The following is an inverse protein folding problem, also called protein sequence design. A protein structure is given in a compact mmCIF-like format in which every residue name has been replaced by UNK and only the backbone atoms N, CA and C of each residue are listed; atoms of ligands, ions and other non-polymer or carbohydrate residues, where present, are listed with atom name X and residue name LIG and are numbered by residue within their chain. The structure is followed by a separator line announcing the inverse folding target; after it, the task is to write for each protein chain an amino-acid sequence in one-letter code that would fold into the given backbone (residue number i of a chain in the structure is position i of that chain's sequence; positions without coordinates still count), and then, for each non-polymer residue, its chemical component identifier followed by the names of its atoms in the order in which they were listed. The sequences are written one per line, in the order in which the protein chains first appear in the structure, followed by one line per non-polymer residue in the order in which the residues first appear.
data_IF_485665540534
#
_entry.id   IF_485665540534
#
_cell.length_a   1.000
_cell.length_b   1.000
_cell.length_c   1.000
_cell.angle_alpha   90.00
_cell.angle_beta   90.00
_cell.angle_gamma   90.00
#
_symmetry.space_group_name_H-M   'P 1'
#
loop_
_entity.id
_entity.type
_entity.pdbx_description
1 polymer ?
#
# COMPACT_ATOMS: atom_id res chain seq x y z
N UNK A 1 -45.01 22.96 -3.27
CA UNK A 1 -44.56 23.00 -4.41
C UNK A 1 -43.44 23.62 -4.80
N UNK A 2 -42.13 23.20 -5.30
CA UNK A 2 -40.97 23.86 -5.97
C UNK A 2 -41.81 24.87 -6.91
N UNK A 3 -42.07 25.82 -7.00
CA UNK A 3 -42.35 26.99 -7.62
C UNK A 3 -42.44 26.80 -9.20
N UNK A 4 -42.15 26.06 -9.79
CA UNK A 4 -41.70 26.02 -11.32
C UNK A 4 -43.25 25.43 -12.10
N UNK A 5 -43.34 25.85 -13.21
CA UNK A 5 -44.43 25.55 -14.15
C UNK A 5 -43.95 25.03 -15.69
N UNK A 6 -43.89 24.35 -16.38
CA UNK A 6 -43.14 24.74 -17.96
C UNK A 6 -45.08 24.68 -18.59
N UNK A 7 -44.53 26.00 -19.54
CA UNK A 7 -45.71 26.68 -20.13
C UNK A 7 -45.16 26.42 -21.47
N UNK A 8 -46.39 26.49 -22.78
CA UNK A 8 -45.86 26.67 -24.08
C UNK A 8 -46.21 28.20 -24.47
N UNK A 9 -45.42 29.02 -25.01
CA UNK A 9 -45.53 30.58 -25.58
C UNK A 9 -45.64 30.14 -27.09
N UNK A 10 -46.85 30.31 -27.61
CA UNK A 10 -46.71 30.71 -28.82
C UNK A 10 -46.69 32.13 -29.86
N UNK A 11 -46.19 31.43 -30.72
CA UNK A 11 -46.37 33.23 -31.34
C UNK A 11 -46.27 33.06 -32.53
N UNK A 12 -46.76 33.85 -33.62
CA UNK A 12 -47.34 33.45 -35.13
C UNK A 12 -46.66 34.89 -36.06
N UNK A 13 -45.51 34.34 -36.87
CA UNK A 13 -44.75 35.59 -37.37
C UNK A 13 -45.49 35.60 -39.07
N UNK A 14 -45.65 37.23 -38.82
CA UNK A 14 -45.67 37.59 -40.30
C UNK A 14 -44.74 38.32 -40.67
N UNK A 15 -44.31 38.26 -42.03
CA UNK A 15 -42.88 38.96 -41.89
C UNK A 15 -42.37 39.09 -40.97
N UNK A 16 -41.91 40.74 -40.55
CA UNK A 16 -41.30 41.18 -39.15
C UNK A 16 -42.50 41.52 -38.16
N UNK A 17 -43.61 41.33 -38.32
CA UNK A 17 -44.26 41.20 -37.59
C UNK A 17 -44.77 40.50 -36.63
N UNK A 18 -44.18 40.06 -35.37
CA UNK A 18 -44.18 38.74 -34.06
C UNK A 18 -45.57 39.61 -33.22
N UNK A 19 -47.05 38.06 -33.81
CA UNK A 19 -48.19 38.12 -33.11
C UNK A 19 -47.80 37.28 -31.76
N UNK A 20 -47.74 37.27 -30.99
CA UNK A 20 -47.79 36.47 -29.33
C UNK A 20 -49.11 35.92 -29.00
N UNK A 21 -49.79 35.01 -28.77
CA UNK A 21 -50.28 34.46 -28.10
C UNK A 21 -51.11 35.23 -26.77
N UNK A 22 -52.01 35.44 -26.59
CA UNK A 22 -52.68 36.18 -25.45
C UNK A 22 -51.67 35.49 -23.82
N UNK A 23 -51.90 34.26 -23.53
CA UNK A 23 -51.81 33.62 -22.18
C UNK A 23 -50.69 32.65 -22.89
N UNK A 24 -49.72 32.07 -21.82
CA UNK A 24 -48.75 30.72 -21.84
C UNK A 24 -49.68 30.15 -21.57
N UNK A 25 -49.55 28.76 -22.49
CA UNK A 25 -50.62 27.50 -22.13
C UNK A 25 -49.87 26.53 -21.15
N UNK A 26 -49.87 26.41 -20.17
CA UNK A 26 -49.46 25.41 -18.93
C UNK A 26 -49.58 24.61 -19.39
N UNK A 27 -48.34 23.33 -19.34
CA UNK A 27 -47.62 22.39 -20.04
C UNK A 27 -47.90 21.19 -18.49
N UNK A 28 -46.94 21.56 -17.55
CA UNK A 28 -46.68 20.50 -16.40
C UNK A 28 -46.46 21.71 -14.73
N UNK A 29 -46.96 21.04 -14.21
CA UNK A 29 -46.43 21.70 -12.62
C UNK A 29 -44.93 20.78 -12.04
N UNK A 30 -44.33 21.51 -11.44
CA UNK A 30 -43.24 21.41 -10.87
C UNK A 30 -42.44 20.55 -12.01
N UNK A 31 -40.97 20.59 -11.81
CA UNK A 31 -39.64 20.09 -11.84
C UNK A 31 -39.36 18.75 -11.17
N UNK A 32 -39.50 17.28 -11.82
CA UNK A 32 -38.81 16.14 -11.26
C UNK A 32 -37.09 16.47 -10.79
N UNK A 33 -36.98 16.73 -9.78
CA UNK A 33 -35.53 16.97 -9.24
C UNK A 33 -34.84 15.48 -8.67
N UNK A 34 -35.35 14.72 -8.55
CA UNK A 34 -34.90 13.25 -8.06
C UNK A 34 -33.68 13.34 -8.13
N UNK A 35 -32.62 13.66 -9.32
CA UNK A 35 -30.96 13.74 -9.49
C UNK A 35 -30.36 14.21 -8.05
N UNK A 36 -31.01 15.40 -7.18
CA UNK A 36 -30.32 16.53 -6.21
C UNK A 36 -30.37 15.39 -4.68
N UNK A 37 -31.28 14.00 -4.96
CA UNK A 37 -30.65 12.54 -4.23
C UNK A 37 -29.32 12.42 -4.08
N UNK A 38 -28.33 12.76 -4.77
CA UNK A 38 -26.96 12.38 -5.11
C UNK A 38 -25.80 12.53 -3.75
N UNK A 39 -25.34 11.65 -3.67
CA UNK A 39 -23.99 12.13 -2.60
C UNK A 39 -23.26 13.01 -3.34
N UNK A 40 -22.56 13.72 -2.89
CA UNK A 40 -21.84 14.78 -3.65
C UNK A 40 -20.53 14.98 -3.04
N UNK A 41 -20.27 14.01 -1.84
CA UNK A 41 -19.26 14.17 -1.10
C UNK A 41 -17.83 13.64 -1.50
N UNK A 42 -18.05 12.82 -2.51
CA UNK A 42 -16.78 11.78 -3.02
C UNK A 42 -16.32 10.83 -2.02
N UNK A 43 -15.61 9.79 -2.36
CA UNK A 43 -14.84 8.73 -1.51
C UNK A 43 -13.85 8.60 -2.14
N UNK A 44 -12.97 9.34 -1.09
CA UNK A 44 -11.25 9.82 -0.97
C UNK A 44 -10.62 8.45 -0.72
N UNK A 45 -9.40 8.22 -1.05
CA UNK A 45 -8.19 6.96 -1.37
C UNK A 45 -7.75 7.17 -0.69
N UNK A 46 -7.16 5.94 0.26
CA UNK A 46 -5.90 5.99 0.88
C UNK A 46 -4.61 5.03 0.52
N UNK A 47 -3.69 5.54 0.70
CA UNK A 47 -2.64 4.80 0.22
C UNK A 47 -1.97 3.81 0.94
N UNK A 48 -1.24 2.65 1.03
CA UNK A 48 -1.02 1.49 2.25
C UNK A 48 0.33 2.45 3.11
N UNK A 49 0.45 1.66 4.29
CA UNK A 49 1.66 1.58 5.06
C UNK A 49 1.88 0.17 4.19
N UNK A 50 3.62 0.01 4.39
CA UNK A 50 4.26 -1.34 3.62
C UNK A 50 4.63 -1.88 5.36
N UNK A 51 3.78 -1.82 6.23
CA UNK A 51 4.15 -2.51 7.72
C UNK A 51 4.48 -3.66 7.70
N UNK A 52 5.64 -4.29 8.17
CA UNK A 52 5.80 -5.69 8.36
C UNK A 52 6.01 -6.08 9.89
N UNK A 53 4.80 -6.94 9.96
CA UNK A 53 4.85 -7.74 11.59
C UNK A 53 6.35 -8.19 11.70
N UNK A 54 7.04 -8.83 10.88
CA UNK A 54 7.90 -9.68 10.93
C UNK A 54 9.18 -8.86 10.00
N UNK A 55 10.64 -8.38 10.68
CA UNK A 55 11.62 -8.17 9.79
C UNK A 55 12.76 -9.13 9.88
N UNK A 56 13.27 -9.65 8.98
CA UNK A 56 14.81 -10.59 8.93
C UNK A 56 15.76 -9.08 9.30
N UNK A 57 16.51 -9.68 9.95
CA UNK A 57 18.35 -9.77 10.48
C UNK A 57 18.88 -10.25 10.59
N UNK A 58 20.51 -10.05 9.92
CA UNK A 58 21.53 -11.36 9.78
C UNK A 58 22.88 -10.39 10.38
N UNK A 59 23.40 -11.34 11.37
CA UNK A 59 24.72 -10.97 11.79
C UNK A 59 25.05 -12.18 11.76
N UNK A 60 26.68 -11.99 11.34
CA UNK A 60 27.19 -13.18 10.54
C UNK A 60 28.57 -12.91 11.37
N UNK A 61 29.74 -14.19 10.83
CA UNK A 61 31.26 -13.92 11.67
C UNK A 61 31.77 -15.28 10.74
N UNK A 62 32.87 -15.45 10.73
CA UNK A 62 33.63 -16.52 9.76
C UNK A 62 34.66 -16.92 10.35
N UNK A 63 35.27 -18.24 10.68
CA UNK A 63 36.20 -18.77 10.84
C UNK A 63 37.44 -19.17 9.76
N UNK A 64 38.74 -18.69 9.66
CA UNK A 64 39.42 -19.07 8.79
C UNK A 64 40.24 -20.11 8.73
N UNK A 65 40.57 -20.61 7.87
CA UNK A 65 41.82 -21.82 7.43
C UNK A 65 42.98 -21.65 6.82
N UNK A 66 44.07 -22.46 7.49
CA UNK A 66 44.98 -22.56 6.64
C UNK A 66 44.65 -23.34 5.21
N UNK A 67 45.29 -23.73 4.29
CA UNK A 67 45.76 -24.26 2.97
C UNK A 67 45.60 -25.55 3.39
N UNK A 68 44.68 -26.15 2.46
CA UNK A 68 44.51 -27.78 2.66
C UNK A 68 44.40 -28.53 3.89
N UNK A 69 44.20 -27.27 5.22
CA UNK A 69 43.74 -27.62 6.77
C UNK A 69 42.15 -27.27 6.79
N UNK A 70 41.76 -28.33 7.80
CA UNK A 70 40.61 -28.03 8.60
C UNK A 70 40.31 -27.84 10.13
N UNK A 71 41.55 -27.61 10.47
CA UNK A 71 41.69 -28.00 11.85
C UNK A 71 41.36 -26.26 11.82
N UNK A 72 40.62 -26.14 13.18
CA UNK A 72 40.98 -24.46 13.95
C UNK A 72 41.76 -24.66 14.82
N UNK A 73 42.19 -23.42 14.70
CA UNK A 73 43.31 -22.78 15.67
C UNK A 73 42.77 -21.97 17.11
N UNK A 74 43.18 -22.90 18.50
CA UNK A 74 42.71 -21.91 19.35
C UNK A 74 42.34 -20.32 19.77
N UNK A 75 43.25 -20.06 19.05
CA UNK A 75 43.48 -18.36 18.86
C UNK A 75 42.34 -17.65 17.65
N UNK A 76 41.63 -18.41 17.30
CA UNK A 76 41.00 -18.22 15.89
C UNK A 76 39.49 -17.75 16.76
N UNK A 77 39.71 -18.94 17.62
CA UNK A 77 37.83 -18.40 18.51
C UNK A 77 38.24 -16.97 19.73
N UNK A 78 39.13 -17.50 19.64
CA UNK A 78 39.61 -15.76 20.80
C UNK A 78 39.53 -14.22 19.74
N UNK A 79 39.12 -14.35 18.47
CA UNK A 79 39.33 -13.15 17.44
C UNK A 79 38.11 -12.32 18.04
N UNK A 80 38.23 -10.97 17.96
CA UNK A 80 37.46 -10.47 18.20
C UNK A 80 35.94 -10.40 17.88
N UNK A 81 35.91 -10.67 16.13
CA UNK A 81 34.71 -10.77 15.44
C UNK A 81 33.87 -12.14 16.26
N UNK A 82 34.37 -12.88 16.39
CA UNK A 82 33.70 -13.87 17.12
C UNK A 82 33.42 -13.88 18.25
N UNK A 83 33.90 -13.38 19.38
CA UNK A 83 33.55 -12.75 20.52
C UNK A 83 32.45 -11.77 20.75
N UNK A 84 31.99 -10.74 19.74
CA UNK A 84 30.97 -9.82 19.38
C UNK A 84 29.82 -10.91 18.89
N UNK A 85 30.27 -11.74 18.01
CA UNK A 85 29.36 -12.57 17.73
C UNK A 85 28.64 -13.52 18.59
N UNK A 86 29.50 -13.81 19.33
CA UNK A 86 28.66 -14.52 20.72
C UNK A 86 28.35 -13.71 21.65
N UNK A 87 28.34 -12.68 21.94
CA UNK A 87 28.06 -11.45 22.76
C UNK A 87 26.85 -11.10 21.92
N UNK A 88 26.38 -10.93 20.66
CA UNK A 88 25.50 -10.54 19.98
C UNK A 88 24.46 -11.96 20.13
N UNK A 89 24.89 -13.20 20.21
CA UNK A 89 23.61 -14.34 20.02
C UNK A 89 23.34 -13.82 22.01
N UNK A 90 23.87 -13.75 22.67
CA UNK A 90 23.68 -13.50 24.05
C UNK A 90 22.62 -12.44 24.58
N UNK A 91 22.79 -11.12 23.76
CA UNK A 91 21.99 -10.28 23.85
C UNK A 91 20.70 -10.16 22.96
N UNK A 92 20.76 -11.04 22.25
CA UNK A 92 19.25 -11.72 21.61
C UNK A 92 18.21 -12.92 21.98
N UNK A 93 18.69 -13.30 23.03
CA UNK A 93 18.20 -14.58 23.77
C UNK A 93 17.34 -13.51 25.36
N UNK A 94 17.95 -12.17 25.00
CA UNK A 94 17.27 -11.55 26.55
C UNK A 94 16.70 -10.15 26.05
N UNK A 95 16.53 -10.42 24.23
CA UNK A 95 15.88 -9.41 23.80
C UNK A 95 14.51 -9.93 23.73
N UNK A 96 13.33 -8.81 23.74
CA UNK A 96 11.62 -9.40 23.85
C UNK A 96 11.26 -9.25 22.29
N UNK A 97 11.96 -8.61 21.37
CA UNK A 97 11.20 -8.56 19.95
C UNK A 97 12.36 -9.22 19.24
N UNK A 98 13.47 -9.27 19.43
CA UNK A 98 14.39 -10.36 18.64
C UNK A 98 14.33 -12.05 18.74
N UNK A 99 14.20 -12.95 17.86
CA UNK A 99 14.74 -14.26 18.32
C UNK A 99 15.48 -14.76 16.98
N UNK A 100 16.50 -15.17 17.37
CA UNK A 100 16.99 -16.37 16.57
C UNK A 100 16.33 -17.28 15.90
N UNK A 101 15.91 -17.58 14.49
CA UNK A 101 15.10 -18.47 13.67
C UNK A 101 16.54 -19.89 13.33
N UNK A 102 17.46 -19.47 12.78
CA UNK A 102 18.47 -20.31 12.42
C UNK A 102 19.68 -20.04 12.93
N UNK A 103 20.48 -20.54 12.85
CA UNK A 103 22.03 -20.50 12.73
C UNK A 103 22.40 -21.30 10.89
N UNK A 104 23.01 -20.42 10.50
CA UNK A 104 23.46 -21.64 9.20
C UNK A 104 25.44 -21.11 9.26
N UNK A 105 26.12 -22.75 9.24
CA UNK A 105 27.01 -22.41 8.91
C UNK A 105 27.72 -23.04 7.35
N UNK A 106 28.22 -22.17 6.52
CA UNK A 106 28.34 -22.45 4.88
C UNK A 106 29.96 -22.47 5.76
N UNK A 107 30.89 -23.59 4.96
CA UNK A 107 31.97 -23.55 4.89
C UNK A 107 32.29 -24.17 3.11
N UNK A 108 33.76 -23.27 3.20
CA UNK A 108 34.05 -23.50 1.91
C UNK A 108 35.17 -23.81 1.94
N UNK A 109 35.62 -24.42 0.92
CA UNK A 109 37.26 -23.91 0.16
C UNK A 109 37.97 -23.41 -1.00
N UNK A 110 38.57 -22.46 -0.60
CA UNK A 110 39.30 -22.29 -1.84
C UNK A 110 39.30 -22.54 -3.75
N UNK A 111 39.19 -22.17 -4.11
CA UNK A 111 39.33 -22.55 -5.44
C UNK A 111 40.40 -22.44 -6.04
N UNK A 112 41.78 -22.83 -4.95
CA UNK A 112 43.23 -23.22 -5.62
C UNK A 112 43.52 -24.81 -5.27
N UNK A 113 42.49 -25.67 -5.25
CA UNK A 113 42.37 -27.15 -5.42
C UNK A 113 41.66 -28.06 -6.14
N UNK A 114 42.30 -28.88 -6.68
CA UNK A 114 40.95 -29.83 -7.16
C UNK A 114 39.81 -30.46 -6.84
N UNK A 115 39.10 -30.17 -7.63
CA UNK A 115 37.22 -29.97 -7.24
C UNK A 115 37.01 -31.50 -5.90
N UNK A 116 37.24 -32.43 -5.65
CA UNK A 116 37.13 -33.56 -5.18
C UNK A 116 37.86 -33.10 -3.85
N UNK A 117 39.23 -32.74 -3.94
CA UNK A 117 40.13 -31.87 -2.29
C UNK A 117 39.01 -30.90 -1.77
N UNK A 118 38.61 -30.12 -2.64
CA UNK A 118 37.75 -28.88 -2.12
C UNK A 118 36.78 -29.66 -1.52
N UNK A 119 36.00 -30.57 -2.24
CA UNK A 119 34.94 -31.16 -1.61
C UNK A 119 34.81 -31.66 -0.60
N UNK A 120 36.41 -32.93 -0.31
CA UNK A 120 36.15 -33.09 0.83
C UNK A 120 37.00 -32.40 2.04
N UNK A 121 37.83 -31.34 1.61
CA UNK A 121 38.26 -30.10 2.50
C UNK A 121 36.95 -28.95 3.40
N UNK A 122 36.17 -28.87 2.11
CA UNK A 122 35.04 -27.98 2.52
C UNK A 122 33.97 -29.06 4.18
N UNK A 123 33.87 -30.36 3.65
CA UNK A 123 32.84 -31.41 4.57
C UNK A 123 33.63 -31.16 5.78
N UNK A 124 35.15 -31.33 5.55
CA UNK A 124 35.44 -31.28 7.27
C UNK A 124 35.98 -29.90 7.68
N UNK A 125 35.51 -28.98 6.93
CA UNK A 125 35.67 -27.77 7.94
C UNK A 125 34.17 -27.32 8.26
N UNK A 126 33.00 -27.87 7.39
CA UNK A 126 31.71 -27.89 8.20
C UNK A 126 31.27 -28.74 9.59
N UNK A 127 32.22 -29.60 9.72
CA UNK A 127 32.52 -30.61 10.94
C UNK A 127 32.96 -29.44 11.94
N UNK A 128 34.17 -29.16 11.61
CA UNK A 128 34.94 -28.30 12.63
C UNK A 128 34.49 -26.96 12.93
N UNK A 129 33.84 -26.53 12.14
CA UNK A 129 32.59 -25.44 12.40
C UNK A 129 31.82 -25.56 13.79
N UNK A 130 31.08 -26.58 12.85
CA UNK A 130 30.00 -26.95 14.14
C UNK A 130 30.52 -26.84 15.65
N UNK A 131 31.76 -27.94 15.76
CA UNK A 131 32.54 -28.11 16.71
C UNK A 131 32.60 -26.68 17.14
N UNK A 132 33.12 -25.78 16.27
CA UNK A 132 33.44 -24.71 17.13
C UNK A 132 32.48 -23.73 17.36
N UNK A 133 31.09 -23.60 16.83
CA UNK A 133 30.01 -23.21 16.74
C UNK A 133 29.57 -23.64 18.63
N UNK A 134 29.41 -24.85 18.50
CA UNK A 134 29.13 -25.43 20.38
C UNK A 134 29.93 -25.02 21.03
N UNK A 135 31.38 -24.93 20.88
CA UNK A 135 32.04 -24.30 21.94
C UNK A 135 32.08 -22.68 22.03
N UNK A 136 31.67 -22.05 21.47
CA UNK A 136 31.34 -20.48 21.27
C UNK A 136 29.81 -19.99 22.28
N UNK A 137 28.69 -21.20 21.64
CA UNK A 137 27.75 -20.71 22.09
C UNK A 137 27.10 -21.65 23.79
N UNK A 138 28.45 -22.54 24.02
CA UNK A 138 28.46 -23.24 25.34
C UNK A 138 27.80 -22.61 26.52
N UNK A 139 28.26 -21.22 26.73
CA UNK A 139 27.72 -20.24 28.06
C UNK A 139 26.11 -19.86 27.40
N UNK A 140 25.71 -19.51 26.08
CA UNK A 140 24.92 -18.89 25.58
C UNK A 140 24.07 -20.10 24.91
N UNK A 141 23.42 -20.97 25.03
CA UNK A 141 23.12 -22.19 24.46
C UNK A 141 21.73 -21.82 23.33
N UNK A 142 22.21 -21.41 21.96
CA UNK A 142 21.38 -21.09 20.92
C UNK A 142 20.67 -22.44 20.95
N UNK A 143 19.37 -22.19 21.21
CA UNK A 143 17.95 -23.26 20.95
C UNK A 143 17.79 -23.26 19.27
N UNK A 144 17.85 -22.42 18.35
CA UNK A 144 17.50 -22.44 17.30
C UNK A 144 17.88 -23.63 16.45
N UNK A 145 17.45 -23.86 15.42
CA UNK A 145 17.95 -25.00 14.43
C UNK A 145 19.71 -24.32 13.94
N UNK A 146 20.47 -25.38 14.00
CA UNK A 146 21.89 -25.14 13.41
C UNK A 146 21.72 -26.00 11.82
N UNK A 147 21.51 -25.10 10.98
CA UNK A 147 22.16 -26.14 9.32
C UNK A 147 23.30 -25.98 9.33
N UNK A 148 23.97 -27.09 8.31
CA UNK A 148 25.35 -27.00 7.97
C UNK A 148 25.53 -27.01 6.75
N UNK A 149 26.01 -26.49 6.41
CA UNK A 149 26.07 -26.68 3.94
C UNK A 149 27.59 -26.37 3.58
N UNK A 150 28.02 -26.63 2.61
CA UNK A 150 28.73 -26.80 2.10
C UNK A 150 29.43 -26.65 1.12
N UNK A 151 30.15 -25.68 0.42
CA UNK A 151 30.31 -25.11 -0.99
C UNK A 151 31.85 -25.68 -1.21
N UNK A 152 32.18 -26.71 -1.80
CA UNK A 152 33.53 -26.78 -2.70
C UNK A 152 34.72 -26.02 -2.99
N UNK A 153 34.06 -25.19 -4.06
CA UNK A 153 34.77 -23.60 -4.49
C UNK A 153 34.03 -22.49 -4.40
N UNK A 154 34.50 -21.58 -3.27
CA UNK A 154 33.75 -20.42 -3.49
C UNK A 154 33.98 -19.24 -4.52
N UNK A 155 33.47 -19.81 -5.79
CA UNK A 155 33.60 -18.71 -6.78
C UNK A 155 33.19 -17.12 -6.67
N UNK A 156 32.09 -17.21 -5.90
CA UNK A 156 30.91 -15.87 -5.76
C UNK A 156 31.75 -15.42 -4.72
N UNK A 157 32.02 -15.81 -3.76
CA UNK A 157 32.92 -14.71 -2.60
C UNK A 157 34.50 -14.38 -3.34
N UNK A 158 34.91 -15.65 -4.43
CA UNK A 158 36.10 -15.30 -5.23
C UNK A 158 35.70 -13.75 -5.96
N UNK A 159 35.17 -13.71 -6.98
CA UNK A 159 34.42 -12.48 -7.44
C UNK A 159 34.26 -11.61 -6.68
N UNK A 160 33.25 -11.38 -5.09
CA UNK A 160 33.14 -10.25 -4.50
C UNK A 160 34.44 -9.75 -3.60
N UNK A 161 35.45 -10.86 -3.31
CA UNK A 161 36.87 -10.20 -2.89
C UNK A 161 37.81 -9.56 -4.03
N UNK A 162 37.55 -10.19 -4.96
CA UNK A 162 38.55 -9.12 -5.75
C UNK A 162 37.86 -7.74 -6.40
N UNK A 163 36.51 -7.67 -6.46
CA UNK A 163 35.84 -6.54 -6.96
C UNK A 163 36.01 -5.75 -5.60
N UNK A 164 35.90 -5.94 -4.86
CA UNK A 164 36.27 -5.14 -3.43
C UNK A 164 37.95 -4.83 -3.08
N UNK A 165 39.12 -5.43 -3.90
CA UNK A 165 40.33 -5.03 -3.76
C UNK A 165 40.66 -4.04 -4.81
N UNK A 166 42.06 -3.92 -4.08
CA UNK A 166 43.39 -3.03 -4.86
C UNK A 166 43.92 -3.69 -5.89
N UNK A 167 43.68 -4.75 -6.53
CA UNK A 167 44.45 -5.11 -7.06
C UNK A 167 44.66 -4.96 -8.40
N UNK A 168 45.98 -4.76 -9.17
CA UNK A 168 46.12 -3.89 -10.28
C UNK A 168 45.27 -4.23 -11.33
N UNK A 169 45.65 -6.07 -11.57
CA UNK A 169 44.90 -6.41 -12.53
C UNK A 169 43.51 -7.25 -12.41
N UNK A 170 42.80 -6.76 -11.36
CA UNK A 170 41.43 -6.74 -10.76
C UNK A 170 40.43 -7.20 -12.43
N UNK A 171 40.22 -5.99 -13.37
CA UNK A 171 39.02 -5.92 -14.52
C UNK A 171 39.31 -7.01 -15.49
N UNK A 172 40.50 -7.65 -14.99
CA UNK A 172 40.75 -8.86 -15.95
C UNK A 172 40.37 -10.29 -15.23
N UNK A 173 40.47 -10.19 -14.47
CA UNK A 173 40.22 -11.53 -13.29
C UNK A 173 38.41 -11.42 -13.43
N UNK A 174 38.25 -10.56 -13.03
CA UNK A 174 36.66 -10.41 -13.16
C UNK A 174 35.98 -10.74 -14.08
N UNK A 175 36.92 -10.42 -15.06
CA UNK A 175 36.48 -10.73 -17.13
C UNK A 175 36.28 -11.97 -16.68
N UNK A 176 37.01 -12.92 -16.28
CA UNK A 176 37.27 -14.29 -17.02
C UNK A 176 36.62 -15.26 -16.21
N UNK A 177 36.10 -14.63 -14.50
CA UNK A 177 35.42 -15.27 -13.85
C UNK A 177 33.61 -15.14 -14.78
N UNK A 178 33.71 -13.97 -15.01
CA UNK A 178 32.66 -13.95 -15.91
C UNK A 178 32.38 -14.49 -17.31
N UNK A 179 33.32 -14.70 -17.56
CA UNK A 179 33.41 -15.04 -19.38
C UNK A 179 33.43 -16.80 -19.27
N UNK A 180 33.96 -17.48 -18.23
CA UNK A 180 33.68 -18.65 -17.94
C UNK A 180 32.48 -18.84 -17.12
N UNK A 181 32.01 -20.29 -17.17
CA UNK A 181 30.77 -20.74 -16.16
C UNK A 181 31.75 -21.71 -15.35
N UNK A 182 32.30 -22.84 -16.35
CA UNK A 182 32.76 -24.02 -15.98
C UNK A 182 33.84 -23.33 -14.69
N UNK A 183 34.02 -24.53 -13.47
CA UNK A 183 35.22 -24.11 -12.61
C UNK A 183 36.34 -24.83 -13.32
N UNK A 184 36.56 -25.78 -13.74
CA UNK A 184 37.75 -26.23 -14.56
C UNK A 184 38.76 -25.21 -15.02
N UNK A 185 37.53 -24.76 -15.90
CA UNK A 185 37.94 -23.56 -16.84
C UNK A 185 38.65 -22.62 -16.12
N UNK A 186 37.67 -21.51 -15.46
CA UNK A 186 37.95 -21.15 -14.45
C UNK A 186 39.68 -20.86 -13.46
N UNK A 187 39.75 -22.21 -13.06
CA UNK A 187 40.37 -22.22 -12.43
C UNK A 187 41.87 -22.19 -13.11
N UNK A 188 42.03 -22.62 -14.80
CA UNK A 188 43.38 -22.83 -15.55
C UNK A 188 43.47 -21.57 -15.43
N UNK A 189 42.41 -20.77 -16.20
CA UNK A 189 42.86 -19.75 -16.54
C UNK A 189 43.11 -18.70 -15.83
N UNK A 190 42.91 -18.58 -14.18
CA UNK A 190 43.26 -17.81 -13.31
C UNK A 190 44.54 -18.36 -13.21
N UNK A 191 45.02 -19.97 -13.24
CA UNK A 191 46.69 -20.08 -12.56
C UNK A 191 47.57 -19.67 -13.96
N UNK A 192 47.01 -19.53 -14.82
CA UNK A 192 47.58 -19.46 -16.40
C UNK A 192 48.31 -17.68 -15.94
N UNK A 193 47.92 -16.46 -15.32
CA UNK A 193 48.18 -15.61 -15.03
C UNK A 193 49.51 -15.63 -13.90
N UNK A 194 50.64 -15.98 -14.04
CA UNK A 194 51.28 -16.71 -12.88
C UNK A 194 52.22 -14.91 -12.03
N UNK A 195 51.54 -14.29 -12.64
CA UNK A 195 52.13 -13.14 -11.38
C UNK A 195 50.56 -12.78 -10.84
N UNK A 196 49.70 -12.49 -11.54
CA UNK A 196 48.71 -11.99 -11.06
C UNK A 196 48.11 -13.26 -9.90
N UNK A 197 48.42 -14.84 -10.21
CA UNK A 197 48.29 -15.58 -9.42
C UNK A 197 48.65 -15.42 -7.90
N UNK A 198 50.07 -15.28 -7.89
CA UNK A 198 50.74 -15.07 -6.26
C UNK A 198 50.37 -13.99 -5.68
N UNK A 199 49.87 -12.80 -6.32
CA UNK A 199 49.05 -11.99 -5.44
C UNK A 199 47.50 -11.94 -5.16
N UNK A 200 46.81 -12.99 -5.36
CA UNK A 200 45.43 -13.26 -4.99
C UNK A 200 45.80 -14.77 -4.09
N UNK A 201 46.88 -15.50 -4.43
CA UNK A 201 47.19 -16.54 -3.16
C UNK A 201 47.82 -15.91 -2.04
N UNK A 202 48.36 -14.92 -2.10
CA UNK A 202 48.93 -14.23 -0.63
C UNK A 202 47.38 -13.19 0.11
N UNK A 203 46.83 -12.31 -0.89
CA UNK A 203 45.78 -11.67 -0.33
C UNK A 203 44.18 -11.87 -0.63
N UNK A 204 43.58 -12.73 -1.31
CA UNK A 204 42.63 -12.76 -1.35
C UNK A 204 42.08 -14.74 -1.17
N UNK A 205 42.70 -15.71 -1.79
CA UNK A 205 42.61 -17.04 -1.22
C UNK A 205 42.64 -17.61 0.13
N UNK A 206 43.47 -16.42 0.90
CA UNK A 206 43.27 -16.94 2.38
C UNK A 206 42.32 -16.69 3.30
N UNK A 207 41.32 -15.82 2.77
CA UNK A 207 39.97 -15.47 3.17
C UNK A 207 38.91 -16.09 2.60
N UNK A 208 38.96 -16.82 1.41
CA UNK A 208 37.76 -17.75 0.77
C UNK A 208 38.09 -19.10 1.85
N UNK A 209 39.05 -19.80 2.46
CA UNK A 209 39.36 -20.42 3.57
C UNK A 209 38.67 -19.97 4.63
N UNK A 210 37.22 -20.59 4.38
CA UNK A 210 36.71 -19.68 5.52
C UNK A 210 35.16 -20.69 5.91
N UNK A 211 34.99 -20.48 7.24
CA UNK A 211 33.45 -21.15 7.49
C UNK A 211 32.67 -19.91 8.08
N UNK A 212 31.43 -19.58 7.66
CA UNK A 212 30.68 -18.60 7.96
C UNK A 212 29.71 -19.04 8.74
N UNK A 213 29.17 -18.16 9.79
CA UNK A 213 28.58 -18.74 10.52
C UNK A 213 27.47 -17.10 10.19
N UNK A 214 26.24 -17.46 10.02
CA UNK A 214 24.77 -16.67 9.93
C UNK A 214 24.15 -17.07 10.71
N UNK A 215 23.60 -15.68 11.91
CA UNK A 215 22.30 -15.67 12.45
C UNK A 215 21.32 -15.47 11.55
N UNK A 216 20.20 -15.73 11.61
CA UNK A 216 19.02 -15.43 11.15
C UNK A 216 18.16 -14.81 12.02
N UNK A 217 18.02 -13.47 12.40
CA UNK A 217 17.06 -13.41 13.10
C UNK A 217 15.66 -12.63 12.19
N UNK A 218 14.75 -13.19 13.22
CA UNK A 218 13.31 -12.48 13.20
C UNK A 218 12.98 -10.82 14.19
N UNK A 219 12.82 -9.80 13.68
CA UNK A 219 13.13 -8.76 14.61
C UNK A 219 10.94 -8.81 14.35
N UNK A 220 10.15 -8.76 16.17
CA UNK A 220 8.84 -8.89 15.89
C UNK A 220 8.78 -7.28 16.26
N UNK A 221 8.14 -6.82 14.84
CA UNK A 221 7.75 -4.86 15.12
C UNK A 221 6.69 -4.74 16.40
N UNK A 222 6.15 -3.23 16.53
CA UNK A 222 5.09 -3.50 17.20
C UNK A 222 3.66 -3.57 17.02
N UNK A 223 2.78 -4.43 17.78
CA UNK A 223 1.16 -5.08 17.29
C UNK A 223 0.53 -4.16 16.93
N UNK A 224 -0.33 -3.87 16.94
CA UNK A 224 -1.93 -2.86 17.01
C UNK A 224 -1.90 -2.49 17.80
N UNK A 225 -2.13 -2.50 18.87
CA UNK A 225 -2.20 -2.12 19.98
C UNK A 225 -1.24 -1.52 20.63
N UNK A 226 -0.10 -1.81 20.78
CA UNK A 226 1.38 -0.96 20.79
C UNK A 226 1.38 0.33 20.21
N UNK A 227 0.65 -0.02 18.81
CA UNK A 227 1.34 0.88 17.58
C UNK A 227 -0.22 2.16 17.84
N UNK A 228 -0.86 2.10 18.70
CA UNK A 228 -1.58 2.94 18.79
C UNK A 228 -1.96 3.76 19.87
N UNK A 229 -0.97 2.68 20.83
CA UNK A 229 -0.56 3.82 22.21
C UNK A 229 0.46 4.39 21.89
N UNK A 230 1.69 4.19 20.92
CA UNK A 230 2.86 4.90 20.97
C UNK A 230 2.41 6.61 20.21
N UNK A 231 1.04 6.09 19.24
CA UNK A 231 0.73 7.58 18.94
C UNK A 231 0.53 8.72 19.78
N UNK A 232 -0.21 8.05 21.07
CA UNK A 232 -0.44 8.73 22.39
C UNK A 232 0.98 9.09 22.96
N UNK A 233 1.95 8.16 22.93
CA UNK A 233 2.98 8.08 24.13
C UNK A 233 4.14 8.51 23.53
N UNK A 234 4.55 7.98 22.50
CA UNK A 234 6.11 8.13 22.43
C UNK A 234 5.95 8.37 20.23
N UNK A 235 5.14 9.27 20.28
CA UNK A 235 4.84 9.01 18.38
C UNK A 235 6.10 9.51 17.58
N UNK A 236 7.15 10.30 18.38
CA UNK A 236 8.39 10.57 17.87
C UNK A 236 9.50 9.68 17.13
N UNK A 237 9.55 7.87 18.06
CA UNK A 237 10.01 7.36 17.91
C UNK A 237 9.77 6.34 16.83
N UNK A 238 8.24 6.55 16.50
CA UNK A 238 7.82 5.74 14.82
C UNK A 238 8.33 6.07 13.73
N UNK A 239 9.07 5.06 12.82
CA UNK A 239 9.32 5.14 11.49
C UNK A 239 7.81 5.37 10.38
N UNK A 240 8.14 5.62 9.35
CA UNK A 240 6.63 6.27 8.33
C UNK A 240 5.42 5.05 8.43
N UNK A 241 6.27 3.71 8.28
CA UNK A 241 5.53 2.24 7.93
C UNK A 241 4.04 2.32 9.37
N UNK A 242 5.24 2.38 10.39
CA UNK A 242 4.32 2.56 11.75
C UNK A 242 3.59 3.48 11.74
N UNK A 243 3.64 4.44 11.21
CA UNK A 243 2.71 5.74 11.83
C UNK A 243 1.47 5.34 10.43
N UNK A 244 1.56 5.51 9.53
CA UNK A 244 1.17 4.96 8.28
C UNK A 244 0.12 3.69 9.14
N UNK A 245 0.61 3.17 9.07
CA UNK A 245 -0.52 1.90 9.82
C UNK A 245 -1.16 1.90 11.21
N UNK A 246 -0.38 2.88 11.85
CA UNK A 246 -1.20 3.51 13.11
C UNK A 246 -2.66 4.35 12.88
N UNK A 247 -2.26 5.06 11.86
CA UNK A 247 -3.01 6.05 11.32
C UNK A 247 -4.23 5.04 10.87
N UNK A 248 -3.97 3.75 10.20
CA UNK A 248 -5.17 3.49 9.49
C UNK A 248 -6.44 2.60 10.72
N UNK A 249 -5.23 2.08 11.86
CA UNK A 249 -5.52 1.24 12.84
C UNK A 249 -7.04 2.15 13.85
N UNK A 250 -6.68 3.83 13.56
CA UNK A 250 -7.75 4.75 14.57
C UNK A 250 -9.08 4.74 14.00
N UNK A 251 -9.82 5.33 15.11
CA UNK A 251 -11.25 5.36 14.86
C UNK A 251 -11.53 7.04 14.41
N UNK A 252 -11.37 7.65 15.74
CA UNK A 252 -11.27 9.09 15.17
C UNK A 252 -10.49 10.07 14.24
N UNK A 253 -11.16 10.73 14.25
CA UNK A 253 -10.51 11.83 13.23
C UNK A 253 -9.09 12.28 13.88
N UNK A 254 -9.40 12.93 14.31
CA UNK A 254 -7.79 13.75 15.33
C UNK A 254 -6.95 12.78 15.74
N UNK A 255 -6.98 12.07 15.67
CA UNK A 255 -5.68 10.72 16.00
C UNK A 255 -5.27 10.24 14.97
N UNK A 256 -6.16 9.90 13.80
CA UNK A 256 -5.71 9.66 12.34
C UNK A 256 -4.83 10.90 11.35
N UNK A 257 -5.43 12.36 11.59
CA UNK A 257 -4.84 13.90 11.56
C UNK A 257 -3.66 13.61 12.09
N UNK A 258 -3.40 13.29 13.24
CA UNK A 258 -2.01 13.11 14.55
C UNK A 258 -0.83 12.23 13.61
N UNK A 259 -1.28 11.02 13.64
CA UNK A 259 -0.28 10.09 13.27
C UNK A 259 -0.16 10.30 11.58
N UNK A 260 -0.83 10.52 10.54
CA UNK A 260 -0.95 10.85 8.99
C UNK A 260 -0.04 12.36 9.13
N UNK A 261 -0.56 13.33 9.58
CA UNK A 261 0.74 14.50 10.01
C UNK A 261 1.83 14.22 10.56
N UNK A 262 1.88 13.20 11.37
CA UNK A 262 3.40 13.55 11.71
C UNK A 262 4.46 12.93 11.25
N UNK A 263 3.94 11.63 10.01
CA UNK A 263 4.75 11.17 9.12
C UNK A 263 4.92 12.26 8.30
N UNK A 264 3.87 12.58 7.50
CA UNK A 264 4.43 14.03 6.69
C UNK A 264 5.40 14.67 6.90
N UNK A 265 5.45 15.40 8.25
CA UNK A 265 6.44 16.39 8.79
C UNK A 265 7.54 15.17 9.11
N UNK A 266 7.55 14.08 9.63
CA UNK A 266 9.23 13.73 9.90
C UNK A 266 10.11 13.37 8.64
N UNK A 267 9.36 12.89 7.65
CA UNK A 267 9.41 11.78 6.28
C UNK A 267 9.25 12.70 4.96
N UNK A 268 8.62 13.70 4.79
CA UNK A 268 8.29 14.30 3.67
C UNK A 268 7.79 13.08 2.47
N UNK A 269 6.89 12.27 3.19
CA UNK A 269 6.18 10.74 2.33
C UNK A 269 5.05 11.38 1.86
N UNK A 270 4.95 10.97 0.25
CA UNK A 270 3.68 11.26 -0.31
C UNK A 270 2.57 10.21 -0.03
N UNK A 271 2.93 9.21 0.57
CA UNK A 271 1.61 8.34 1.20
C UNK A 271 0.71 9.06 2.37
N UNK A 272 1.93 9.72 3.46
CA UNK A 272 1.32 10.57 4.77
C UNK A 272 0.43 11.37 4.18
N UNK A 273 1.18 12.26 2.92
CA UNK A 273 0.51 13.66 2.66
C UNK A 273 -0.58 13.27 1.96
N UNK A 274 -0.98 11.91 1.37
CA UNK A 274 -2.38 11.99 0.56
C UNK A 274 -3.26 11.22 1.45
N UNK A 275 -2.91 10.57 2.88
CA UNK A 275 -3.63 9.80 3.43
C UNK A 275 -4.27 11.11 4.67
N UNK A 276 -3.62 11.74 4.98
CA UNK A 276 -3.45 13.09 5.58
C UNK A 276 -4.77 13.99 4.73
N UNK A 277 -4.49 13.98 3.69
CA UNK A 277 -5.69 15.16 2.78
C UNK A 277 -6.88 14.03 2.97
N UNK A 278 -6.91 12.71 2.71
CA UNK A 278 -7.95 12.17 2.50
C UNK A 278 -8.77 12.48 3.74
N UNK A 279 -7.91 11.98 4.88
CA UNK A 279 -8.46 12.56 6.01
C UNK A 279 -9.32 13.43 6.51
N UNK A 280 -8.30 15.27 6.04
CA UNK A 280 -9.60 16.17 6.31
C UNK A 280 -10.36 16.12 5.19
N UNK A 281 -10.74 15.72 3.81
CA UNK A 281 -11.68 15.80 3.28
C UNK A 281 -13.03 14.72 3.71
N UNK A 282 -12.80 13.43 4.22
CA UNK A 282 -13.45 12.47 5.25
C UNK A 282 -13.83 13.85 6.62
N UNK A 283 -13.83 14.66 6.82
CA UNK A 283 -14.06 15.43 8.15
C UNK A 283 -14.46 16.84 7.69
N UNK A 284 -14.39 16.70 6.64
CA UNK A 284 -15.51 18.66 5.58
C UNK A 284 -13.85 19.38 6.32
N UNK A 285 -12.51 18.77 5.96
CA UNK A 285 -11.90 20.03 6.45
C UNK A 285 -11.24 20.27 4.67
N UNK A 286 -12.33 20.71 3.68
CA UNK A 286 -11.43 21.21 2.64
C UNK A 286 -10.68 21.81 2.27
N UNK A 287 -10.28 22.85 3.14
CA UNK A 287 -8.87 23.91 2.97
C UNK A 287 -7.85 23.20 3.69
N UNK A 288 -8.05 22.15 4.19
CA UNK A 288 -6.52 22.08 4.95
C UNK A 288 -6.50 20.88 4.35
N UNK A 289 -7.06 20.23 3.31
CA UNK A 289 -7.06 19.05 2.21
C UNK A 289 -6.28 19.41 1.05
N UNK A 290 -6.35 20.85 0.44
CA UNK A 290 -6.00 21.33 -0.59
C UNK A 290 -4.72 21.88 -0.38
N UNK A 291 -4.37 22.45 1.22
CA UNK A 291 -3.32 22.60 1.80
C UNK A 291 -2.41 21.55 1.90
N UNK A 292 -2.33 20.06 2.36
CA UNK A 292 -1.92 18.90 2.42
C UNK A 292 -1.99 18.41 0.85
N UNK A 293 -2.45 18.47 0.05
CA UNK A 293 -1.98 17.90 -1.06
C UNK A 293 -1.26 18.59 -1.91
N UNK A 294 -0.80 19.67 -1.92
CA UNK A 294 -0.19 20.98 -2.45
C UNK A 294 1.27 20.07 -2.31
N UNK A 295 1.12 19.51 -1.27
CA UNK A 295 2.80 19.19 -0.79
C UNK A 295 3.04 17.73 -1.38
N UNK A 296 2.54 16.76 -2.19
CA UNK A 296 2.83 15.88 -2.91
C UNK A 296 3.54 16.26 -4.12
N UNK A 297 4.81 15.32 -3.87
CA UNK A 297 5.50 15.61 -5.26
C UNK A 297 5.26 14.37 -6.32
N UNK A 298 4.55 13.08 -5.99
CA UNK A 298 4.82 12.49 -6.91
C UNK A 298 3.34 12.60 -7.44
N UNK A 299 2.70 12.77 -8.02
CA UNK A 299 1.21 12.71 -8.59
C UNK A 299 0.74 11.65 -9.13
N UNK A 300 0.19 10.34 -8.76
CA UNK A 300 -0.04 8.96 -8.55
C UNK A 300 -1.95 8.93 -8.52
N UNK A 301 -2.10 7.55 -8.62
CA UNK A 301 -3.74 7.59 -9.25
C UNK A 301 -4.51 7.65 -7.44
N UNK A 302 -3.91 7.69 -6.28
CA UNK A 302 -4.59 8.17 -5.19
C UNK A 302 -4.43 9.75 -5.14
N UNK A 303 -3.22 10.59 -5.02
CA UNK A 303 -3.34 11.89 -5.50
C UNK A 303 -4.83 12.63 -6.41
N UNK A 304 -4.44 11.78 -8.32
CA UNK A 304 -5.79 12.18 -8.49
C UNK A 304 -7.04 11.64 -8.35
N UNK A 305 -7.61 11.04 -7.79
CA UNK A 305 -8.51 10.52 -7.02
C UNK A 305 -8.90 11.56 -5.79
N UNK A 306 -8.22 12.02 -4.87
CA UNK A 306 -8.91 13.01 -3.73
C UNK A 306 -8.39 14.34 -4.67
N UNK A 307 -7.88 14.77 -5.40
CA UNK A 307 -7.92 15.88 -6.43
C UNK A 307 -8.63 16.07 -7.24
N UNK A 308 -9.44 14.95 -7.50
CA UNK A 308 -10.74 14.93 -7.64
C UNK A 308 -12.01 15.44 -7.01
N UNK A 309 -12.03 14.33 -5.56
CA UNK A 309 -12.67 14.82 -4.53
C UNK A 309 -13.04 16.37 -4.12
N UNK A 310 -11.55 16.97 -4.28
CA UNK A 310 -11.55 17.95 -3.74
C UNK A 310 -12.34 19.48 -4.92
N UNK A 311 -11.81 18.66 -6.43
CA UNK A 311 -12.88 19.68 -7.57
C UNK A 311 -14.18 19.74 -7.41
N UNK A 312 -14.51 18.44 -6.97
CA UNK A 312 -16.59 17.94 -6.91
C UNK A 312 -16.57 18.69 -5.82
N UNK A 313 -16.55 18.99 -4.23
CA UNK A 313 -16.55 19.72 -3.47
C UNK A 313 -16.61 21.07 -3.47
N UNK A 314 -15.88 21.70 -4.82
CA UNK A 314 -15.83 23.37 -5.15
C UNK A 314 -16.82 22.98 -6.10
N UNK A 315 -17.35 22.01 -6.16
CA UNK A 315 -18.16 22.28 -7.99
C UNK A 315 -17.86 22.67 -8.82
N UNK A 316 -16.12 22.33 -8.96
CA UNK A 316 -15.62 22.76 -10.09
C UNK A 316 -15.55 20.81 -11.01
N UNK A 317 -16.58 20.83 -11.33
CA UNK A 317 -17.20 19.36 -12.26
C UNK A 317 -16.02 18.88 -13.20
N UNK A 318 -15.86 20.30 -14.29
CA UNK A 318 -15.08 19.69 -15.37
C UNK A 318 -13.49 19.85 -14.59
N UNK A 319 -12.75 20.31 -13.57
CA UNK A 319 -11.50 19.62 -12.81
C UNK A 319 -11.84 18.56 -11.97
N UNK A 320 -13.39 18.03 -11.81
CA UNK A 320 -13.07 17.04 -11.09
C UNK A 320 -13.24 15.77 -12.25
N UNK A 321 -13.64 15.88 -13.09
CA UNK A 321 -13.56 14.84 -14.12
C UNK A 321 -12.22 14.47 -14.72
N UNK A 322 -11.78 15.81 -15.04
CA UNK A 322 -10.24 15.53 -15.48
C UNK A 322 -9.36 14.56 -14.75
N UNK A 323 -9.74 15.43 -13.63
CA UNK A 323 -8.80 14.35 -12.14
C UNK A 323 -8.94 13.42 -11.96
N UNK A 324 -10.44 12.96 -12.02
CA UNK A 324 -10.71 11.66 -11.93
C UNK A 324 -10.05 10.44 -13.49
N UNK A 325 -10.68 10.87 -14.30
CA UNK A 325 -9.76 10.18 -15.56
C UNK A 325 -8.35 9.83 -15.35
N UNK A 326 -7.50 10.52 -14.77
CA UNK A 326 -6.29 10.69 -14.41
C UNK A 326 -6.09 9.22 -13.54
N UNK A 327 -6.84 8.79 -12.84
CA UNK A 327 -7.06 7.56 -11.53
C UNK A 327 -7.27 6.44 -12.09
N UNK A 328 -6.74 5.59 -11.87
CA UNK A 328 -7.22 3.72 -12.61
C UNK A 328 -7.71 3.52 -10.93
N UNK A 329 -8.18 3.96 -10.23
CA UNK A 329 -8.85 3.72 -9.40
C UNK A 329 -9.90 3.10 -9.19
N UNK A 330 -11.00 2.40 -8.82
CA UNK A 330 -12.27 1.82 -9.02
C UNK A 330 -12.98 3.14 -8.25
N UNK A 331 -12.66 3.86 -7.49
CA UNK A 331 -13.48 5.00 -6.80
C UNK A 331 -13.52 6.07 -7.54
N UNK A 332 -12.72 6.09 -8.14
CA UNK A 332 -12.45 7.17 -9.36
C UNK A 332 -13.33 7.44 -10.45
N UNK A 333 -13.38 5.84 -10.74
CA UNK A 333 -14.68 5.73 -11.86
C UNK A 333 -16.11 6.25 -11.07
N UNK A 334 -16.15 5.41 -9.61
CA UNK A 334 -17.73 5.69 -9.16
C UNK A 334 -17.91 7.59 -8.79
N UNK A 335 -16.69 8.21 -8.03
CA UNK A 335 -16.68 9.66 -7.65
C UNK A 335 -16.93 10.36 -9.63
N UNK A 336 -16.82 9.93 -10.44
CA UNK A 336 -16.85 10.73 -11.88
C UNK A 336 -18.49 10.23 -12.24
N UNK A 337 -19.21 9.44 -11.82
CA UNK A 337 -20.55 8.92 -12.26
C UNK A 337 -21.27 10.18 -11.46
N UNK A 338 -21.08 10.57 -10.02
CA UNK A 338 -21.25 11.67 -9.48
C UNK A 338 -21.50 12.99 -10.13
N UNK A 339 -20.59 13.09 -11.05
CA UNK A 339 -20.81 14.42 -12.14
C UNK A 339 -22.04 14.12 -13.26
N UNK A 340 -21.73 12.55 -13.80
CA UNK A 340 -22.64 12.01 -14.39
C UNK A 340 -24.44 12.73 -14.67
N UNK A 341 -24.81 12.36 -12.96
CA UNK A 341 -25.66 12.52 -12.03
C UNK A 341 -25.60 14.08 -12.26
N UNK A 342 -25.29 14.88 -12.07
CA UNK A 342 -25.47 16.29 -12.25
C UNK A 342 -25.62 16.86 -13.13
N UNK A 343 -25.07 16.17 -14.26
CA UNK A 343 -25.41 16.38 -15.67
C UNK A 343 -26.45 16.00 -16.90
N UNK A 344 -27.06 14.76 -15.74
CA UNK A 344 -28.78 14.26 -16.53
C UNK A 344 -27.78 13.70 -17.68
N UNK A 345 -26.47 12.68 -17.75
CA UNK A 345 -25.72 11.73 -18.74
C UNK A 345 -26.35 10.52 -17.02
N UNK A 346 -27.21 9.86 -17.03
CA UNK A 346 -27.86 8.69 -16.21
C UNK A 346 -27.31 7.35 -16.67
N UNK A 347 -27.79 6.84 -17.75
CA UNK A 347 -26.70 5.72 -18.42
C UNK A 347 -25.35 5.46 -18.45
N UNK A 348 -24.80 7.28 -18.48
CA UNK A 348 -23.47 6.84 -18.19
C UNK A 348 -23.12 6.41 -16.73
N UNK A 349 -24.02 6.79 -15.77
CA UNK A 349 -23.78 6.89 -14.77
C UNK A 349 -24.11 5.47 -14.16
N UNK A 350 -25.20 4.85 -14.16
CA UNK A 350 -25.74 3.60 -14.24
C UNK A 350 -24.40 2.08 -14.70
N UNK A 351 -23.69 2.75 -15.73
CA UNK A 351 -22.53 2.27 -16.40
C UNK A 351 -21.30 2.16 -15.36
N UNK A 352 -20.98 3.39 -14.78
CA UNK A 352 -20.00 3.53 -13.89
C UNK A 352 -20.04 2.90 -12.59
N UNK A 353 -21.39 2.58 -12.19
CA UNK A 353 -22.08 2.46 -10.75
C UNK A 353 -22.60 0.99 -10.51
N UNK A 354 -22.79 0.20 -11.66
CA UNK A 354 -23.75 -1.41 -11.53
C UNK A 354 -22.74 -1.99 -11.11
N UNK A 355 -23.50 -2.75 -9.88
CA UNK A 355 -22.43 -3.45 -9.16
C UNK A 355 -21.49 -3.05 -8.14
N UNK A 356 -21.40 -1.69 -7.45
CA UNK A 356 -20.05 -1.40 -7.10
C UNK A 356 -20.56 -1.24 -5.38
N UNK A 357 -21.57 -1.15 -5.00
CA UNK A 357 -22.20 -1.29 -4.00
C UNK A 357 -22.31 0.19 -3.33
N UNK A 358 -21.87 1.14 -4.27
CA UNK A 358 -21.72 2.89 -4.51
C UNK A 358 -23.35 3.53 -3.74
N UNK A 359 -22.88 4.29 -2.48
CA UNK A 359 -24.63 5.18 -2.53
C UNK A 359 -25.32 5.69 -2.94
N UNK A 360 -24.75 6.06 -4.42
CA UNK A 360 -25.40 6.70 -5.82
C UNK A 360 -26.08 5.39 -6.77
N UNK A 361 -25.26 4.03 -6.25
CA UNK A 361 -25.45 3.22 -7.59
C UNK A 361 -27.67 3.33 -7.48
N UNK A 362 -28.03 2.61 -6.30
CA UNK A 362 -29.94 3.08 -6.52
C UNK A 362 -30.33 4.14 -6.96
N UNK A 363 -29.75 5.58 -6.73
CA UNK A 363 -30.02 6.53 -7.14
C UNK A 363 -29.89 6.55 -9.27
N UNK A 364 -29.03 5.81 -9.45
CA UNK A 364 -28.40 5.93 -11.29
C UNK A 364 -29.59 5.14 -11.63
N UNK A 365 -29.50 4.22 -11.13
CA UNK A 365 -31.28 3.33 -11.51
C UNK A 365 -32.66 3.56 -11.61
N UNK A 366 -32.61 4.35 -10.03
CA UNK A 366 -34.11 5.39 -10.19
C UNK A 366 -34.38 6.17 -11.59
N UNK A 367 -33.06 7.14 -11.69
CA UNK A 367 -33.10 7.86 -12.88
C UNK A 367 -32.89 7.46 -14.55
N UNK A 368 -33.30 6.26 -14.05
CA UNK A 368 -32.97 5.50 -15.38
C UNK A 368 -34.40 4.74 -15.72
N UNK A 369 -35.26 4.79 -14.95
CA UNK A 369 -36.36 3.93 -14.34
C UNK A 369 -36.23 1.83 -14.62
N UNK A 370 -35.00 2.01 -13.92
CA UNK A 370 -34.86 0.51 -13.54
C UNK A 370 -35.19 0.19 -12.01
N UNK A 371 -36.27 0.28 -11.78
CA UNK A 371 -36.88 0.12 -10.65
C UNK A 371 -36.28 -1.69 -9.99
N UNK A 372 -36.30 -2.22 -10.50
CA UNK A 372 -36.19 -3.43 -9.99
C UNK A 372 -34.89 -3.63 -9.23
N UNK A 373 -33.71 -2.97 -9.79
CA UNK A 373 -32.13 -2.97 -9.82
C UNK A 373 -32.22 -1.36 -8.90
N UNK A 374 -32.82 -0.70 -8.71
CA UNK A 374 -32.31 0.18 -7.93
C UNK A 374 -33.11 -0.22 -6.69
N UNK A 375 -34.07 -0.81 -6.17
CA UNK A 375 -34.56 -1.95 -4.66
C UNK A 375 -33.64 -2.58 -4.38
N UNK A 376 -33.04 -3.44 -5.46
CA UNK A 376 -31.95 -4.50 -5.14
C UNK A 376 -30.88 -4.20 -4.31
N UNK A 377 -30.18 -2.55 -4.75
CA UNK A 377 -29.34 -2.13 -4.78
C UNK A 377 -29.18 -1.19 -3.31
N UNK A 378 -30.22 -0.66 -2.94
CA UNK A 378 -30.30 0.36 -1.89
C UNK A 378 -30.77 -1.01 -0.37
N UNK A 379 -29.81 -0.44 0.21
CA UNK A 379 -29.16 -1.22 1.42
C UNK A 379 -29.34 -0.50 3.02
N UNK A 380 -28.75 0.71 2.81
CA UNK A 380 -29.04 1.33 3.78
C UNK A 380 -30.53 1.54 4.21
N UNK A 381 -30.18 1.71 5.87
CA UNK A 381 -31.55 1.44 6.81
C UNK A 381 -31.72 3.08 7.07
N UNK A 382 -30.97 4.12 6.14
CA UNK A 382 -31.41 5.30 6.61
C UNK A 382 -32.30 6.22 5.86
N UNK A 383 -32.75 7.38 6.47
CA UNK A 383 -33.69 8.43 5.98
C UNK A 383 -33.55 8.90 4.38
N UNK A 384 -32.23 8.80 4.10
CA UNK A 384 -32.16 8.74 2.43
C UNK A 384 -32.42 8.03 1.88
N UNK A 385 -31.68 6.71 2.05
CA UNK A 385 -32.15 5.68 1.31
C UNK A 385 -33.98 4.86 1.60
N UNK A 386 -34.23 5.61 2.56
CA UNK A 386 -36.39 5.47 2.77
C UNK A 386 -36.68 6.23 1.56
N UNK A 387 -36.22 7.49 1.31
CA UNK A 387 -36.27 8.54 0.58
C UNK A 387 -36.39 7.49 -1.23
N UNK A 388 -35.40 7.39 -1.59
CA UNK A 388 -35.60 6.32 -2.68
C UNK A 388 -35.93 5.64 -2.65
N UNK A 389 -35.93 4.77 -1.95
CA UNK A 389 -37.44 3.30 -1.67
C UNK A 389 -38.93 4.01 -1.38
N UNK A 390 -38.89 4.85 -1.20
CA UNK A 390 -40.32 5.98 -1.25
C UNK A 390 -40.70 6.53 -3.12
N UNK A 391 -39.66 6.73 -3.39
CA UNK A 391 -39.85 6.94 -4.93
C UNK A 391 -39.55 5.87 -5.98
N UNK A 392 -39.33 4.64 -5.49
CA UNK A 392 -39.56 3.29 -6.17
C UNK A 392 -40.87 2.92 -6.03
N UNK A 393 -41.63 3.11 -4.76
CA UNK A 393 -43.28 2.39 -4.80
C UNK A 393 -43.76 3.38 -5.46
N UNK A 394 -43.60 4.59 -5.20
CA UNK A 394 -44.10 5.73 -5.92
C UNK A 394 -45.03 5.56 -7.09
N UNK A 395 -43.66 5.21 -8.19
CA UNK A 395 -43.67 4.93 -9.50
C UNK A 395 -44.00 3.53 -9.85
N UNK A 396 -44.16 2.57 -9.00
CA UNK A 396 -45.13 1.42 -8.86
C UNK A 396 -46.21 1.63 -8.86
N UNK A 397 -47.01 2.60 -7.99
CA UNK A 397 -48.67 2.54 -7.45
C UNK A 397 -48.16 2.11 -5.87
N UNK A 398 -47.46 1.73 -5.39
CA UNK A 398 -47.51 1.02 -3.94
C UNK A 398 -47.94 1.93 -3.05
N UNK A 399 -49.02 2.70 -2.85
CA UNK A 399 -49.29 3.61 -1.79
C UNK A 399 -48.94 3.43 -0.23
N UNK A 400 -49.16 2.09 -0.26
CA UNK A 400 -48.87 1.43 1.31
C UNK A 400 -47.33 1.74 1.62
N UNK A 401 -46.69 1.21 0.96
CA UNK A 401 -45.15 1.17 0.59
C UNK A 401 -44.57 2.74 0.97
N UNK A 402 -45.24 3.56 0.22
CA UNK A 402 -44.76 5.16 0.00
C UNK A 402 -45.00 6.11 1.64
N UNK A 403 -46.41 5.46 2.04
CA UNK A 403 -46.93 5.80 3.95
C UNK A 403 -45.42 5.32 4.51
N UNK A 404 -45.27 4.11 4.49
CA UNK A 404 -44.53 3.38 5.21
C UNK A 404 -42.96 4.17 5.15
N UNK A 405 -42.56 4.17 3.68
CA UNK A 405 -41.24 4.88 3.66
C UNK A 405 -40.60 5.76 4.01
N UNK A 406 -41.94 7.03 3.70
CA UNK A 406 -41.86 8.48 4.18
C UNK A 406 -41.97 8.86 5.47
N UNK A 407 -42.53 8.16 6.36
CA UNK A 407 -42.60 7.29 7.97
C UNK A 407 -41.17 7.38 8.15
N UNK A 408 -40.24 6.92 7.91
CA UNK A 408 -38.71 6.63 8.23
C UNK A 408 -38.35 8.16 7.25
N UNK A 409 -38.62 8.55 6.59
CA UNK A 409 -38.17 10.06 5.79
C UNK A 409 -38.12 11.16 6.98
N UNK A 410 -39.24 11.23 7.81
CA UNK A 410 -39.83 11.89 8.61
C UNK A 410 -38.67 11.85 9.81
N UNK A 411 -37.85 11.24 10.23
CA UNK A 411 -36.50 11.37 10.69
C UNK A 411 -35.70 12.24 10.32
N UNK A 412 -35.88 12.84 8.98
CA UNK A 412 -34.76 13.81 9.04
C UNK A 412 -35.54 14.92 7.94
N UNK A 413 -35.87 16.17 9.00
CA UNK A 413 -36.33 17.25 8.92
C UNK A 413 -36.24 18.02 7.25
N UNK A 414 -34.80 17.87 6.91
CA UNK A 414 -34.71 18.83 5.33
C UNK A 414 -35.26 17.89 4.51
N UNK A 415 -35.17 16.24 4.47
CA UNK A 415 -35.67 15.26 3.35
C UNK A 415 -37.51 15.31 3.89
N UNK A 416 -37.73 15.67 4.76
CA UNK A 416 -39.28 15.57 4.79
C UNK A 416 -39.66 16.72 4.20
N UNK A 417 -39.33 17.81 4.66
CA UNK A 417 -40.02 19.15 3.92
C UNK A 417 -39.46 18.91 2.08
N UNK A 418 -38.16 18.50 2.18
CA UNK A 418 -38.18 17.88 0.60
C UNK A 418 -39.52 17.18 -0.10
N UNK A 419 -40.01 15.95 0.47
CA UNK A 419 -40.87 15.00 0.30
C UNK A 419 -42.12 15.67 0.30
N UNK A 420 -42.58 16.92 1.00
CA UNK A 420 -43.85 17.53 1.18
C UNK A 420 -43.91 17.93 -0.37
N UNK A 421 -42.78 18.73 -0.85
CA UNK A 421 -42.78 19.20 -2.23
C UNK A 421 -42.38 18.71 -3.39
N UNK A 422 -41.92 17.50 -3.35
CA UNK A 422 -41.42 16.65 -4.06
C UNK A 422 -42.16 15.88 -5.30
N UNK A 423 -42.55 16.45 -6.68
CA UNK A 423 -43.58 16.09 -7.65
C UNK A 423 -44.23 14.24 -7.71
N UNK A 424 -42.69 13.54 -7.16
CA UNK A 424 -42.63 11.97 -6.84
C UNK A 424 -43.89 11.53 -6.32
N UNK A 425 -44.20 12.50 -5.37
CA UNK A 425 -45.34 12.31 -4.02
C UNK A 425 -46.36 13.01 -4.67
N UNK A 426 -46.80 13.62 -5.18
CA UNK A 426 -47.57 14.63 -5.40
C UNK A 426 -49.33 13.97 -5.45
N UNK A 427 -49.31 12.53 -6.01
CA UNK A 427 -50.35 11.83 -5.85
C UNK A 427 -50.89 11.15 -4.54
N UNK A 428 -49.75 11.04 -3.55
CA UNK A 428 -49.96 10.86 -2.44
C UNK A 428 -49.62 11.23 -1.21
N UNK A 429 -49.99 12.73 -1.38
CA UNK A 429 -50.25 14.01 -0.26
C UNK A 429 -51.64 13.47 0.06
N UNK A 430 -52.32 13.37 1.45
CA UNK A 430 -53.60 13.77 1.71
C UNK A 430 -53.79 15.22 1.51
#
# INVERSE_FOLDING_TARGET
MEKSHLELRVAVWNKTKKISFPAPYKLADGANITYKLVHTEGVTALMGHNYQKFLSEKKETQLLYKINDYKIKPKTLTKKEIKEFEEFLAQIEKDERRAVKSTDIVAYASPDGGMDLNSKLSAKRGETAKEAFAKITKKTPVTAPLNVSTVAEDWDGFQELVGGSEIKDKELILRVLSMYSDPMVREREIRNMSKVFKTLADKILPELRRARFIANIEYTNYNEQELVELVKNNIEIMDVEALLYAGSLMKDADSKIMAYKKAAEKFNDDRAINNLTATYLDNGKVAEAKAALAKINNKDTYYYNNAGVIALRDKNYKAAVENFAKSDLKVAKYNSAIVDILNGRYNEAVSKLAGSGDENEGLAFILTNQLDKAAAAIKCKCPHAAYQRAIIAARKGNAAEVDAQLAIVAKSKSLNERAQNDIEFAKYRK
#
